data_IF_434474437699
#
_entry.id   IF_434474437699
#
_cell.length_a   1.000
_cell.length_b   1.000
_cell.length_c   1.000
_cell.angle_alpha   90.00
_cell.angle_beta   90.00
_cell.angle_gamma   90.00
#
_symmetry.space_group_name_H-M   'P 1'
#
loop_
_entity.id
_entity.type
_entity.pdbx_description
1 polymer ?
#
# COMPACT_ATOMS: atom_id res chain seq x y z
N UNK A 1 24.87 61.58 -30.79
CA UNK A 1 25.84 61.61 -30.40
C UNK A 1 27.01 61.06 -30.16
N UNK A 2 28.37 61.25 -29.64
CA UNK A 2 29.82 60.05 -29.05
C UNK A 2 29.11 58.94 -28.54
N UNK A 3 27.94 59.55 -27.27
CA UNK A 3 27.16 58.38 -26.70
C UNK A 3 26.45 57.32 -27.29
N UNK A 4 25.81 57.76 -28.04
CA UNK A 4 24.58 56.58 -29.07
C UNK A 4 25.54 55.91 -29.64
N UNK A 5 26.98 56.44 -29.84
CA UNK A 5 27.57 55.70 -31.08
C UNK A 5 28.11 54.79 -30.40
N UNK A 6 28.98 54.81 -28.60
CA UNK A 6 28.97 54.50 -28.00
C UNK A 6 27.94 52.90 -26.93
N UNK A 7 27.16 53.20 -27.47
CA UNK A 7 26.02 52.68 -26.95
C UNK A 7 25.63 51.41 -27.68
N UNK A 8 26.03 51.54 -29.65
CA UNK A 8 25.39 51.37 -30.42
C UNK A 8 26.65 50.08 -30.20
N UNK A 9 27.52 50.43 -30.35
CA UNK A 9 28.80 49.24 -30.34
C UNK A 9 28.57 48.64 -28.88
N UNK A 10 27.99 48.93 -27.82
CA UNK A 10 27.98 48.41 -26.44
C UNK A 10 26.69 47.21 -26.69
N UNK A 11 25.77 47.33 -27.50
CA UNK A 11 24.82 46.76 -28.06
C UNK A 11 24.80 45.54 -28.96
N UNK A 12 25.76 45.81 -29.81
CA UNK A 12 26.43 45.05 -30.83
C UNK A 12 27.39 43.92 -30.57
N UNK A 13 28.24 44.11 -29.42
CA UNK A 13 29.28 43.47 -28.91
C UNK A 13 28.38 42.40 -28.02
N UNK A 14 27.71 42.77 -27.02
CA UNK A 14 26.96 42.07 -25.92
C UNK A 14 25.83 40.84 -26.30
N UNK A 15 26.34 39.43 -26.22
CA UNK A 15 25.60 38.44 -26.67
C UNK A 15 24.63 38.21 -26.09
N UNK A 16 23.36 38.17 -25.63
CA UNK A 16 22.91 37.18 -24.75
C UNK A 16 22.68 35.49 -25.56
N UNK A 17 22.71 34.93 -24.42
CA UNK A 17 22.86 33.42 -24.93
C UNK A 17 21.77 32.47 -23.87
N UNK A 18 20.90 32.05 -24.61
CA UNK A 18 19.54 30.99 -24.38
C UNK A 18 20.18 30.58 -23.10
N UNK A 19 18.83 30.07 -22.01
CA UNK A 19 19.54 29.66 -20.59
C UNK A 19 19.55 28.00 -20.83
N UNK A 20 19.12 27.61 -22.16
CA UNK A 20 19.30 26.05 -22.15
C UNK A 20 19.91 25.76 -23.71
N UNK A 21 20.16 24.45 -23.58
CA UNK A 21 21.40 24.39 -24.92
C UNK A 21 21.00 24.13 -25.65
N UNK A 22 19.31 23.27 -25.31
CA UNK A 22 18.49 23.21 -26.59
C UNK A 22 17.28 24.10 -27.26
N UNK A 23 17.46 25.61 -26.49
CA UNK A 23 16.54 26.15 -27.13
C UNK A 23 16.59 26.27 -28.70
N UNK A 24 15.67 26.69 -29.13
CA UNK A 24 15.53 26.99 -30.55
C UNK A 24 16.30 27.99 -31.66
N UNK A 25 16.76 29.10 -30.61
CA UNK A 25 17.39 30.37 -31.17
C UNK A 25 19.09 29.54 -31.83
N UNK A 26 19.56 28.89 -30.94
CA UNK A 26 20.81 28.70 -31.01
C UNK A 26 20.85 27.60 -32.25
N UNK A 27 19.47 27.53 -32.98
CA UNK A 27 20.06 26.23 -34.04
C UNK A 27 19.39 27.27 -34.80
N UNK A 28 19.35 28.62 -35.20
CA UNK A 28 18.75 29.04 -35.90
C UNK A 28 19.95 29.31 -37.93
N UNK A 29 19.60 28.82 -38.51
CA UNK A 29 20.29 28.56 -40.32
C UNK A 29 20.61 30.14 -40.43
N UNK A 30 22.31 30.17 -40.57
CA UNK A 30 22.64 31.34 -40.34
C UNK A 30 23.14 32.47 -39.28
N UNK A 31 22.76 31.82 -38.19
CA UNK A 31 23.33 32.65 -37.03
C UNK A 31 24.85 32.37 -36.74
N UNK A 32 25.83 33.31 -36.46
CA UNK A 32 27.10 33.33 -36.31
C UNK A 32 27.02 32.44 -35.14
N UNK A 33 25.75 32.34 -34.17
CA UNK A 33 25.64 31.52 -32.76
C UNK A 33 25.49 30.21 -32.85
N UNK A 34 25.35 29.81 -34.39
CA UNK A 34 24.89 28.09 -34.29
C UNK A 34 25.48 27.40 -34.03
N UNK A 35 24.40 26.75 -32.73
CA UNK A 35 25.21 25.45 -32.08
C UNK A 35 25.56 24.33 -33.07
N UNK A 36 26.94 23.76 -32.68
CA UNK A 36 27.78 22.61 -33.58
C UNK A 36 26.86 21.18 -32.95
N UNK A 37 25.87 21.18 -31.50
CA UNK A 37 25.88 20.57 -30.72
C UNK A 37 24.33 19.40 -30.96
N UNK A 38 24.86 18.74 -32.38
CA UNK A 38 23.46 18.22 -32.95
C UNK A 38 22.22 17.34 -32.49
N UNK A 39 23.36 17.27 -31.36
CA UNK A 39 22.39 16.20 -29.56
C UNK A 39 21.10 16.81 -29.90
N UNK A 40 21.11 18.07 -29.62
CA UNK A 40 19.96 19.18 -29.02
C UNK A 40 18.72 19.79 -29.88
N UNK A 41 19.39 19.36 -31.49
CA UNK A 41 19.03 19.84 -33.08
C UNK A 41 17.40 18.71 -32.59
N UNK A 42 16.93 17.66 -32.30
CA UNK A 42 15.72 16.93 -32.07
C UNK A 42 14.47 17.65 -31.21
N UNK A 43 15.12 18.36 -29.87
CA UNK A 43 14.60 18.65 -28.93
C UNK A 43 14.28 20.40 -29.25
N UNK A 44 15.41 21.06 -29.60
CA UNK A 44 14.94 22.25 -30.37
C UNK A 44 14.05 22.67 -31.63
N UNK A 45 14.01 21.49 -32.29
CA UNK A 45 13.18 21.68 -33.78
C UNK A 45 11.46 20.87 -32.57
N UNK A 46 11.57 20.27 -31.54
CA UNK A 46 10.08 19.67 -31.48
C UNK A 46 9.76 18.45 -31.98
N UNK A 47 11.21 17.91 -32.25
CA UNK A 47 11.03 16.92 -33.07
C UNK A 47 10.83 15.30 -32.08
N UNK A 48 10.15 15.35 -30.91
CA UNK A 48 10.09 14.56 -29.47
C UNK A 48 9.02 14.06 -30.03
N UNK A 49 8.78 12.76 -29.45
CA UNK A 49 7.14 11.89 -29.68
C UNK A 49 7.37 11.83 -28.06
N UNK A 50 5.97 12.13 -27.65
CA UNK A 50 5.71 12.14 -26.24
C UNK A 50 5.91 10.46 -25.96
N UNK A 51 5.88 10.17 -24.62
CA UNK A 51 5.88 8.60 -24.51
C UNK A 51 4.57 8.39 -24.20
N UNK A 52 4.19 7.17 -25.17
CA UNK A 52 3.09 6.75 -24.83
C UNK A 52 2.56 6.13 -23.58
N UNK A 53 0.90 5.57 -23.42
CA UNK A 53 0.39 5.50 -22.04
C UNK A 53 1.30 4.58 -21.46
N UNK A 54 1.87 4.69 -20.10
CA UNK A 54 2.22 3.22 -19.86
C UNK A 54 1.52 1.76 -19.89
N UNK A 55 0.27 2.04 -18.82
CA UNK A 55 -0.76 1.11 -18.94
C UNK A 55 -1.31 1.02 -20.06
N UNK A 56 -0.70 -0.11 -21.30
CA UNK A 56 -1.01 -1.05 -21.88
C UNK A 56 -1.81 -2.27 -21.41
N UNK A 57 -2.68 -2.84 -22.20
CA UNK A 57 -2.98 -3.94 -21.53
C UNK A 57 -2.08 -4.93 -21.83
N UNK A 58 -1.58 -6.03 -21.31
CA UNK A 58 -1.18 -6.97 -21.51
C UNK A 58 -1.91 -8.68 -21.69
N UNK A 59 -1.61 -9.73 -22.67
CA UNK A 59 -2.62 -10.45 -22.70
C UNK A 59 -2.90 -11.65 -21.27
N UNK A 60 -4.25 -11.85 -21.07
CA UNK A 60 -3.98 -12.42 -20.22
C UNK A 60 -3.29 -14.15 -20.22
N UNK A 61 -2.67 -14.57 -19.15
CA UNK A 61 -2.06 -15.29 -18.97
C UNK A 61 -3.09 -16.74 -18.64
N UNK A 62 -2.72 -17.75 -18.98
CA UNK A 62 -4.11 -19.05 -18.35
C UNK A 62 -3.48 -19.12 -17.06
N UNK A 63 -4.60 -18.57 -16.19
CA UNK A 63 -4.22 -19.35 -14.40
C UNK A 63 -4.37 -20.79 -14.30
N UNK A 64 -3.90 -21.32 -13.96
CA UNK A 64 -4.70 -22.63 -13.34
C UNK A 64 -4.23 -23.09 -11.60
N UNK A 65 -3.30 -22.49 -10.93
CA UNK A 65 -2.98 -22.45 -9.95
C UNK A 65 -2.36 -21.34 -9.39
N UNK A 66 -2.64 -20.92 -8.34
CA UNK A 66 -1.99 -19.89 -7.09
C UNK A 66 -2.09 -20.55 -5.72
N UNK A 67 -0.79 -20.11 -5.22
CA UNK A 67 -0.68 -19.91 -3.94
C UNK A 67 -1.68 -18.93 -3.00
N UNK A 68 -2.20 -19.14 -1.97
CA UNK A 68 -2.79 -18.84 -1.06
C UNK A 68 -1.80 -16.97 -1.04
N UNK A 69 -0.65 -17.58 -0.23
CA UNK A 69 0.74 -16.47 -0.84
C UNK A 69 0.78 -15.44 -1.27
N UNK A 70 0.56 -15.65 -2.72
CA UNK A 70 0.51 -14.96 -3.71
C UNK A 70 -0.65 -14.75 -3.92
N UNK A 71 -1.89 -14.89 -3.43
CA UNK A 71 -3.11 -14.03 -3.60
C UNK A 71 -3.02 -12.72 -2.45
N UNK A 72 -2.56 -13.55 -1.53
CA UNK A 72 -2.17 -12.44 -0.14
C UNK A 72 -1.71 -10.98 -0.73
N UNK A 73 -0.21 -11.32 -1.00
CA UNK A 73 0.49 -10.59 -1.38
C UNK A 73 0.06 -9.60 -2.59
N UNK A 74 -0.50 -9.88 -3.70
CA UNK A 74 -1.60 -9.09 -4.73
C UNK A 74 -2.33 -8.15 -4.01
N UNK A 75 -3.35 -8.78 -3.16
CA UNK A 75 -4.14 -7.78 -2.38
C UNK A 75 -3.68 -6.62 -1.34
N UNK A 76 -2.55 -7.09 -0.94
CA UNK A 76 -1.47 -6.24 -0.26
C UNK A 76 -1.43 -5.00 -0.90
N UNK A 77 -0.65 -4.87 -2.33
CA UNK A 77 -0.77 -3.86 -2.69
C UNK A 77 -0.46 -4.15 -4.46
N UNK A 78 -1.74 -4.72 -5.10
CA UNK A 78 -2.03 -4.54 -6.20
C UNK A 78 -1.58 -3.78 -7.16
N UNK A 79 -0.99 -3.13 -7.28
CA UNK A 79 -0.23 -2.04 -8.47
C UNK A 79 1.37 -2.41 -8.45
N UNK A 80 1.75 -3.05 -6.88
CA UNK A 80 3.34 -3.05 -7.06
C UNK A 80 3.39 -4.45 -7.38
N UNK A 81 2.30 -5.42 -6.77
CA UNK A 81 1.70 -6.79 -7.60
C UNK A 81 2.46 -6.72 -8.64
N UNK A 82 1.88 -6.28 -9.73
CA UNK A 82 1.93 -6.15 -11.14
C UNK A 82 2.74 -5.82 -11.98
N UNK A 83 3.64 -4.45 -11.40
CA UNK A 83 4.87 -4.79 -11.62
C UNK A 83 6.16 -6.01 -11.47
N UNK A 84 5.60 -6.08 -9.78
CA UNK A 84 6.84 -7.37 -9.22
C UNK A 84 6.27 -9.31 -10.03
N UNK A 85 5.51 -9.21 -9.69
CA UNK A 85 4.72 -10.61 -10.63
C UNK A 85 4.37 -10.52 -11.97
N UNK A 86 3.94 -9.48 -12.94
CA UNK A 86 4.16 -9.58 -14.49
C UNK A 86 4.60 -9.04 -14.89
N UNK A 87 5.53 -8.06 -14.43
CA UNK A 87 6.72 -7.16 -14.90
C UNK A 87 7.90 -7.91 -14.93
N UNK A 88 8.39 -8.56 -13.85
CA UNK A 88 9.50 -8.27 -13.01
C UNK A 88 10.32 -6.98 -12.72
N UNK A 89 9.70 -6.22 -12.14
CA UNK A 89 10.21 -4.92 -11.70
C UNK A 89 9.80 -4.13 -10.52
N UNK A 90 11.32 -4.35 -10.08
CA UNK A 90 10.77 -3.76 -8.83
C UNK A 90 12.39 -2.51 -8.29
N UNK A 91 11.11 -1.37 -7.88
CA UNK A 91 11.83 -0.05 -7.48
C UNK A 91 12.60 -0.14 -6.20
N UNK A 92 12.64 -1.12 -5.69
CA UNK A 92 13.55 -1.05 -4.35
C UNK A 92 15.10 -0.51 -4.51
N UNK A 93 15.06 0.72 -4.14
CA UNK A 93 16.26 1.26 -3.94
C UNK A 93 16.38 1.21 -2.59
N UNK A 94 18.05 -0.07 -2.14
CA UNK A 94 18.50 -0.17 -0.59
C UNK A 94 19.51 1.17 -0.27
N UNK A 95 18.82 2.27 0.09
CA UNK A 95 19.08 2.55 0.66
C UNK A 95 19.51 2.86 2.09
N UNK A 96 20.71 1.80 2.14
CA UNK A 96 21.37 1.48 3.75
C UNK A 96 21.78 2.46 4.20
N UNK A 97 21.21 3.59 4.72
CA UNK A 97 21.75 4.74 5.42
C UNK A 97 22.32 4.27 6.86
N UNK A 98 22.98 4.42 7.35
CA UNK A 98 23.42 3.88 8.08
C UNK A 98 23.42 5.17 9.23
N UNK A 99 22.28 4.95 10.24
CA UNK A 99 22.49 6.10 11.29
C UNK A 99 24.03 6.71 11.68
N UNK A 100 24.26 8.01 11.54
CA UNK A 100 25.29 9.04 12.30
C UNK A 100 25.66 8.64 13.90
N UNK A 101 24.37 8.52 14.35
CA UNK A 101 24.27 8.62 15.89
C UNK A 101 23.55 7.77 16.51
N UNK A 102 23.35 7.38 17.97
CA UNK A 102 23.14 6.18 18.77
C UNK A 102 21.95 6.41 18.88
N UNK A 103 21.17 5.78 18.73
CA UNK A 103 19.23 5.80 18.80
C UNK A 103 18.46 6.33 19.96
N UNK A 104 18.34 7.45 20.22
CA UNK A 104 17.69 8.30 21.21
C UNK A 104 15.95 8.04 21.10
N UNK A 105 15.75 7.41 19.49
CA UNK A 105 14.65 6.86 19.49
C UNK A 105 14.64 5.71 18.32
N UNK A 106 13.08 4.87 18.72
CA UNK A 106 13.44 4.19 17.86
C UNK A 106 12.86 4.42 16.40
N UNK A 107 13.43 4.05 14.94
CA UNK A 107 12.59 4.52 14.29
C UNK A 107 11.31 3.56 14.28
N UNK A 108 10.58 3.74 12.75
CA UNK A 108 9.02 3.37 12.96
C UNK A 108 9.36 1.66 12.48
N UNK A 109 10.27 1.25 11.95
CA UNK A 109 10.49 0.16 11.44
C UNK A 109 11.11 -1.22 12.39
N UNK A 110 11.75 -0.55 13.42
CA UNK A 110 12.68 -1.26 14.64
C UNK A 110 11.35 -1.28 15.71
N UNK A 111 10.67 -0.22 15.99
CA UNK A 111 9.53 -0.04 16.71
C UNK A 111 8.75 -0.90 16.85
N UNK A 112 8.25 -0.94 14.70
CA UNK A 112 7.11 -2.62 14.57
C UNK A 112 7.47 -3.41 14.94
N UNK A 113 8.77 -4.33 14.94
CA UNK A 113 9.43 -5.31 14.82
C UNK A 113 9.63 -6.05 16.34
N UNK A 114 10.25 -4.80 17.29
CA UNK A 114 10.30 -4.99 18.40
C UNK A 114 8.87 -4.91 19.17
N UNK A 115 7.83 -4.25 18.85
CA UNK A 115 6.34 -4.37 19.29
C UNK A 115 5.80 -5.92 19.15
N UNK A 116 6.20 -5.79 17.88
CA UNK A 116 5.56 -7.48 16.99
C UNK A 116 6.06 -8.56 18.47
N UNK A 117 7.84 -8.35 18.52
CA UNK A 117 7.61 -9.40 19.62
C UNK A 117 7.41 -9.38 20.62
N UNK A 118 7.43 -8.05 21.41
CA UNK A 118 6.92 -8.04 22.76
C UNK A 118 5.21 -8.41 22.63
N UNK A 119 4.48 -8.43 21.66
CA UNK A 119 2.79 -8.79 21.87
C UNK A 119 2.79 -10.45 21.55
N UNK A 120 4.01 -10.68 21.16
CA UNK A 120 4.03 -12.34 21.09
C UNK A 120 4.16 -12.82 22.41
N UNK A 121 5.53 -12.53 22.72
CA UNK A 121 5.91 -12.99 24.25
C UNK A 121 4.92 -12.33 25.32
N UNK A 122 4.24 -11.71 25.19
CA UNK A 122 2.64 -11.10 26.22
C UNK A 122 2.26 -12.59 25.30
N UNK A 123 1.62 -12.60 24.37
CA UNK A 123 0.74 -13.68 24.47
C UNK A 123 0.92 -15.12 24.71
N UNK A 124 2.37 -15.40 24.61
CA UNK A 124 2.42 -16.67 25.28
C UNK A 124 2.62 -16.92 26.83
N UNK A 125 2.52 -15.78 27.14
CA UNK A 125 2.50 -15.74 28.71
C UNK A 125 3.92 -15.94 29.28
N UNK A 126 5.07 -15.64 28.50
CA UNK A 126 6.15 -15.71 28.18
C UNK A 126 6.96 -14.42 29.72
N UNK A 127 7.82 -14.40 29.98
CA UNK A 127 8.52 -13.43 30.65
C UNK A 127 9.41 -12.12 29.76
N UNK A 128 8.54 -10.88 30.16
CA UNK A 128 8.64 -9.77 28.99
C UNK A 128 9.92 -9.35 29.55
N UNK A 129 10.65 -9.88 30.32
CA UNK A 129 11.88 -9.13 30.95
C UNK A 129 12.94 -9.50 30.62
N UNK A 130 13.17 -10.80 29.78
CA UNK A 130 14.03 -11.82 29.12
C UNK A 130 14.05 -10.88 27.92
N UNK A 131 13.09 -10.63 27.39
CA UNK A 131 12.74 -9.62 26.15
C UNK A 131 13.50 -8.25 26.21
N UNK A 132 13.23 -7.61 27.19
CA UNK A 132 13.87 -6.54 27.32
C UNK A 132 15.58 -6.02 27.10
N UNK A 133 15.79 -7.14 28.43
CA UNK A 133 17.27 -8.04 28.65
C UNK A 133 18.02 -7.68 27.24
N UNK A 134 17.06 -9.02 26.71
CA UNK A 134 18.28 -8.85 24.71
C UNK A 134 17.84 -8.04 24.41
N UNK A 135 17.12 -7.35 24.21
CA UNK A 135 16.46 -6.09 22.85
C UNK A 135 17.60 -5.17 23.76
N UNK A 136 18.23 -4.56 24.62
CA UNK A 136 18.68 -3.66 25.50
C UNK A 136 20.11 -4.06 25.45
N UNK A 137 20.48 -5.73 25.14
CA UNK A 137 21.65 -5.86 25.03
C UNK A 137 22.37 -5.93 23.39
N UNK A 138 21.72 -5.86 22.38
CA UNK A 138 21.66 -5.61 21.16
C UNK A 138 21.74 -4.22 20.38
N UNK A 139 21.48 -3.21 21.47
CA UNK A 139 21.37 -1.54 21.48
C UNK A 139 20.04 -1.22 21.16
N UNK A 140 18.89 -1.94 20.94
CA UNK A 140 17.57 -1.35 20.23
C UNK A 140 17.28 -0.47 21.00
N UNK A 141 17.34 -0.41 21.73
CA UNK A 141 16.59 0.83 23.39
C UNK A 141 17.74 1.82 23.26
N UNK A 142 16.88 3.13 23.60
CA UNK A 142 17.72 4.11 23.69
C UNK A 142 18.70 3.72 25.70
N UNK A 143 19.47 4.52 25.45
CA UNK A 143 20.04 4.67 27.07
C UNK A 143 19.72 4.96 28.37
N UNK A 144 20.55 3.71 29.21
CA UNK A 144 19.36 3.54 30.67
C UNK A 144 18.09 3.95 30.73
N UNK A 145 17.79 4.78 32.02
CA UNK A 145 16.22 5.13 32.00
C UNK A 145 15.14 5.57 31.18
N UNK A 146 16.24 6.33 29.85
CA UNK A 146 14.76 6.14 28.69
C UNK A 146 14.48 5.07 28.18
N UNK A 147 15.51 4.29 28.12
CA UNK A 147 14.97 2.92 27.14
C UNK A 147 13.79 1.86 28.76
N UNK A 148 14.42 1.95 29.72
CA UNK A 148 13.28 1.65 30.56
C UNK A 148 11.92 2.23 30.66
N UNK A 149 11.52 4.00 30.38
CA UNK A 149 10.30 4.58 30.53
C UNK A 149 9.95 3.83 29.24
N UNK A 150 10.62 4.25 28.11
CA UNK A 150 9.93 3.32 26.78
C UNK A 150 9.61 1.91 26.74
N UNK A 151 10.51 1.10 27.38
CA UNK A 151 9.74 -0.24 27.64
C UNK A 151 8.48 -0.03 28.65
N UNK A 152 8.51 0.72 29.77
CA UNK A 152 7.05 0.25 29.93
C UNK A 152 5.85 0.72 29.75
N UNK A 153 6.32 2.15 28.63
CA UNK A 153 5.26 2.48 27.67
C UNK A 153 4.36 1.52 26.66
N UNK A 154 5.58 0.56 26.23
CA UNK A 154 5.34 -0.35 24.99
C UNK A 154 4.44 -1.23 25.70
N UNK A 155 4.99 -1.95 27.03
CA UNK A 155 4.82 -3.19 27.44
C UNK A 155 3.21 -2.72 28.04
N UNK A 156 2.93 -1.08 28.58
CA UNK A 156 1.47 -1.10 28.83
C UNK A 156 0.61 -1.02 27.86
N UNK A 157 0.79 -0.49 26.40
CA UNK A 157 0.19 -0.57 25.42
C UNK A 157 -0.13 -1.70 24.54
N UNK A 158 1.01 -3.04 24.72
CA UNK A 158 0.76 -4.11 24.32
C UNK A 158 0.16 -5.31 25.53
N UNK A 159 0.03 -4.68 26.65
CA UNK A 159 -0.51 -5.76 27.31
C UNK A 159 -2.16 -6.21 27.21
N UNK A 160 -3.19 -4.64 26.89
CA UNK A 160 -3.87 -4.53 26.87
C UNK A 160 -4.73 -5.61 25.28
N UNK A 161 -3.75 -5.48 24.68
CA UNK A 161 -3.91 -5.91 23.09
C UNK A 161 -3.59 -7.44 23.23
N UNK A 162 -2.82 -7.77 24.31
CA UNK A 162 -2.20 -9.19 24.46
C UNK A 162 -3.40 -9.84 25.35
N UNK A 163 -3.90 -9.15 26.55
CA UNK A 163 -5.42 -9.72 27.43
C UNK A 163 -6.09 -10.09 26.01
N UNK A 164 -6.53 -9.23 25.32
CA UNK A 164 -7.98 -9.69 24.63
C UNK A 164 -7.79 -10.41 23.68
N UNK A 165 -6.47 -10.70 23.02
CA UNK A 165 -5.52 -11.96 22.18
C UNK A 165 -5.91 -13.17 23.33
N UNK A 166 -5.25 -13.56 24.46
CA UNK A 166 -5.20 -14.49 24.86
C UNK A 166 -6.79 -14.71 25.40
N UNK A 167 -7.59 -13.66 25.83
CA UNK A 167 -9.03 -14.43 26.09
C UNK A 167 -9.62 -15.18 25.08
N UNK A 168 -9.44 -14.71 23.96
CA UNK A 168 -9.71 -15.40 22.44
C UNK A 168 -8.89 -16.92 21.84
N UNK A 169 -7.97 -17.50 22.40
CA UNK A 169 -6.76 -18.00 22.01
C UNK A 169 -7.04 -19.21 22.55
N UNK A 170 -7.19 -20.42 21.45
CA UNK A 170 -7.47 -21.33 22.04
C UNK A 170 -6.08 -22.45 21.07
N UNK A 171 -6.32 -23.66 21.43
CA UNK A 171 -5.65 -24.48 20.71
C UNK A 171 -5.56 -24.08 19.22
N UNK A 172 -4.45 -25.01 18.29
CA UNK A 172 -4.52 -24.44 17.03
C UNK A 172 -3.90 -25.21 15.82
N UNK A 173 -4.59 -25.27 14.22
CA UNK A 173 -3.83 -26.14 13.99
C UNK A 173 -3.05 -25.46 12.68
N UNK A 174 -2.55 -26.37 11.86
CA UNK A 174 -2.72 -25.63 10.25
C UNK A 174 -3.46 -26.72 9.13
N UNK A 175 -4.09 -25.92 8.76
CA UNK A 175 -5.25 -26.62 7.56
C UNK A 175 -4.67 -26.43 6.34
N UNK A 176 -4.10 -27.56 5.49
CA UNK A 176 -3.82 -27.72 4.30
C UNK A 176 -5.10 -27.34 3.15
N UNK A 177 -4.30 -26.89 2.12
CA UNK A 177 -5.39 -25.91 1.40
C UNK A 177 -5.81 -26.66 -0.25
N UNK A 178 -6.33 -27.25 -0.95
CA UNK A 178 -6.37 -27.12 -2.37
C UNK A 178 -7.83 -27.46 -2.55
N UNK A 179 -8.43 -26.21 -3.24
CA UNK A 179 -9.83 -25.73 -3.65
C UNK A 179 -9.47 -25.37 -4.48
N UNK A 180 -10.63 -25.66 -5.78
CA UNK A 180 -10.93 -25.44 -7.07
C UNK A 180 -12.22 -24.54 -6.93
N UNK A 181 -11.83 -23.44 -7.56
CA UNK A 181 -12.50 -22.18 -7.60
C UNK A 181 -12.54 -21.31 -9.58
N UNK A 182 -13.19 -21.84 -9.79
CA UNK A 182 -13.90 -21.43 -11.48
C UNK A 182 -12.75 -21.86 -12.33
N UNK A 183 -12.30 -23.53 -12.34
CA UNK A 183 -11.06 -23.99 -12.77
C UNK A 183 -9.57 -23.23 -12.58
N UNK A 184 -9.61 -22.52 -10.75
CA UNK A 184 -8.08 -22.34 -10.56
C UNK A 184 -7.73 -23.10 -9.23
N UNK A 185 -7.11 -23.77 -9.38
CA UNK A 185 -6.69 -24.68 -7.92
C UNK A 185 -6.15 -23.33 -7.30
N UNK A 186 -6.28 -23.29 -5.74
CA UNK A 186 -6.22 -22.74 -4.59
C UNK A 186 -5.27 -23.65 -4.19
N UNK A 187 -4.21 -22.96 -3.70
CA UNK A 187 -2.82 -24.02 -2.71
C UNK A 187 -2.25 -23.13 -1.79
N UNK A 188 -1.69 -24.12 -0.80
CA UNK A 188 -1.62 -23.46 0.72
C UNK A 188 -1.32 -24.17 1.74
N UNK A 189 -1.08 -23.31 2.82
CA UNK A 189 -1.45 -23.52 4.12
C UNK A 189 -2.07 -22.07 5.27
N UNK A 190 -3.36 -22.55 5.86
CA UNK A 190 -4.02 -21.60 6.56
C UNK A 190 -3.29 -22.14 8.24
N UNK A 191 -2.43 -21.19 8.13
CA UNK A 191 -1.31 -21.38 10.09
C UNK A 191 -2.71 -20.99 10.87
N UNK A 192 -2.62 -21.24 12.07
CA UNK A 192 -3.38 -20.92 13.52
C UNK A 192 -4.73 -21.23 13.41
N UNK A 193 -5.18 -21.92 12.44
CA UNK A 193 -6.53 -22.08 12.58
C UNK A 193 -7.04 -23.04 14.03
N UNK A 194 -8.01 -22.36 14.51
CA UNK A 194 -8.41 -22.82 15.78
C UNK A 194 -10.21 -23.52 15.49
N UNK A 195 -10.54 -24.00 16.74
CA UNK A 195 -12.24 -24.87 16.12
C UNK A 195 -13.25 -23.50 16.31
N UNK A 196 -13.11 -22.73 16.68
CA UNK A 196 -13.82 -21.23 16.69
C UNK A 196 -13.74 -20.29 15.22
N UNK A 197 -12.65 -20.63 14.28
CA UNK A 197 -11.87 -20.05 13.10
C UNK A 197 -10.70 -19.72 13.06
N UNK A 198 -10.29 -18.11 12.85
CA UNK A 198 -9.10 -17.80 12.71
C UNK A 198 -9.23 -16.07 13.34
N UNK A 199 -8.03 -16.25 14.49
CA UNK A 199 -7.57 -15.48 15.19
C UNK A 199 -6.32 -15.04 14.51
N UNK A 200 -6.27 -13.48 14.75
CA UNK A 200 -5.06 -13.08 14.16
C UNK A 200 -4.04 -11.69 15.17
N UNK A 201 -3.40 -10.97 15.14
CA UNK A 201 -3.02 -9.84 15.39
C UNK A 201 -1.82 -9.20 15.36
N UNK A 202 -1.59 -8.15 15.17
CA UNK A 202 -0.69 -7.13 14.76
C UNK A 202 -0.30 -5.64 15.74
N UNK A 203 1.02 -5.56 16.44
CA UNK A 203 0.77 -4.24 17.19
C UNK A 203 0.78 -2.82 16.21
N UNK A 204 0.07 -2.54 15.36
CA UNK A 204 -0.68 -1.58 14.80
C UNK A 204 -1.98 -1.65 15.17
N UNK A 205 -2.44 0.12 14.31
CA UNK A 205 -3.91 0.19 14.30
C UNK A 205 -4.18 -0.44 12.61
N UNK A 206 -5.24 -1.22 12.82
CA UNK A 206 -5.72 -1.69 11.73
C UNK A 206 -5.85 -1.28 10.67
N UNK A 207 -5.43 -1.57 9.32
CA UNK A 207 -6.03 -0.57 8.09
C UNK A 207 -6.68 -1.64 7.25
N UNK A 208 -7.29 -1.35 5.94
CA UNK A 208 -8.08 -1.66 5.56
C UNK A 208 -7.48 -2.74 4.52
N UNK A 209 -5.89 -2.86 4.11
CA UNK A 209 -4.83 -3.84 3.65
C UNK A 209 -5.26 -4.87 4.70
N UNK A 210 -5.56 -4.69 6.23
CA UNK A 210 -5.54 -5.55 7.17
C UNK A 210 -6.64 -6.72 7.16
N UNK A 211 -7.96 -5.63 6.73
CA UNK A 211 -8.78 -6.20 6.58
C UNK A 211 -9.41 -7.16 5.32
N UNK A 212 -8.80 -6.53 4.00
CA UNK A 212 -9.06 -7.62 2.89
C UNK A 212 -8.09 -8.81 2.88
N UNK A 213 -6.84 -8.69 3.67
CA UNK A 213 -6.29 -9.67 3.99
C UNK A 213 -6.86 -11.04 4.96
N UNK A 214 -7.12 -10.44 5.89
CA UNK A 214 -8.11 -11.73 6.64
C UNK A 214 -9.43 -11.82 6.08
N UNK A 215 -10.15 -11.03 4.99
CA UNK A 215 -11.23 -11.43 4.37
C UNK A 215 -11.54 -12.18 3.61
N UNK A 216 -9.73 -12.22 2.87
CA UNK A 216 -9.36 -13.54 1.79
C UNK A 216 -9.10 -14.64 2.74
N UNK A 217 -8.33 -14.62 3.96
CA UNK A 217 -7.97 -15.95 4.72
C UNK A 217 -9.66 -16.67 5.08
N UNK A 218 -10.47 -15.50 5.76
CA UNK A 218 -11.65 -16.22 6.17
C UNK A 218 -12.86 -16.52 4.78
N UNK A 219 -12.25 -15.89 3.13
CA UNK A 219 -13.21 -16.77 2.31
C UNK A 219 -12.73 -18.05 1.75
N UNK A 220 -11.24 -18.30 2.20
CA UNK A 220 -10.41 -19.54 2.06
C UNK A 220 -10.68 -20.58 2.84
N UNK A 221 -11.18 -20.06 4.35
CA UNK A 221 -11.04 -20.75 6.16
C UNK A 221 -12.81 -21.59 5.77
N UNK A 222 -13.92 -20.59 4.62
CA UNK A 222 -15.48 -21.23 4.80
C UNK A 222 -15.28 -21.98 3.44
N UNK A 223 -14.37 -21.66 2.61
CA UNK A 223 -14.10 -22.87 1.44
C UNK A 223 -13.60 -24.36 1.75
N UNK A 224 -13.04 -24.27 2.53
CA UNK A 224 -12.67 -25.32 3.25
C UNK A 224 -13.18 -26.11 3.82
N UNK A 225 -14.80 -25.57 4.44
CA UNK A 225 -15.62 -26.17 5.37
C UNK A 225 -15.54 -25.55 6.81
N UNK A 226 -14.81 -24.42 6.95
CA UNK A 226 -14.76 -23.22 8.25
C UNK A 226 -16.28 -23.07 8.52
N UNK A 227 -16.95 -23.49 9.85
CA UNK A 227 -18.32 -22.30 10.07
C UNK A 227 -17.83 -21.83 11.08
N UNK A 228 -16.19 -21.44 11.32
CA UNK A 228 -16.00 -20.43 12.80
C UNK A 228 -15.86 -18.90 11.96
N UNK A 229 -15.38 -18.07 12.87
CA UNK A 229 -15.22 -16.44 13.05
C UNK A 229 -14.10 -16.45 12.63
N UNK A 230 -13.80 -15.10 11.77
CA UNK A 230 -11.96 -14.98 11.70
C UNK A 230 -12.12 -13.42 12.33
N UNK A 231 -10.88 -12.97 12.67
CA UNK A 231 -11.11 -12.05 13.99
C UNK A 231 -9.34 -11.70 13.68
N UNK A 232 -9.25 -10.35 13.60
CA UNK A 232 -7.86 -9.43 13.56
C UNK A 232 -7.40 -8.54 14.75
N UNK A 233 -7.32 -8.36 15.46
CA UNK A 233 -7.27 -7.51 16.79
C UNK A 233 -5.59 -6.57 16.38
N UNK A 234 -5.82 -5.37 16.41
CA UNK A 234 -4.52 -4.27 16.76
C UNK A 234 -4.82 -2.90 17.59
N UNK A 235 -3.70 -2.15 17.38
CA UNK A 235 -4.01 -1.21 18.73
C UNK A 235 -4.82 -0.20 18.44
N UNK A 236 -5.29 0.36 19.93
CA UNK A 236 -6.42 1.20 19.71
C UNK A 236 -7.82 0.88 19.57
N UNK A 237 -8.14 -0.97 20.02
CA UNK A 237 -9.26 -1.56 19.86
C UNK A 237 -9.55 -1.31 18.34
N UNK A 238 -8.74 -1.59 17.43
CA UNK A 238 -9.17 -1.48 16.23
C UNK A 238 -9.53 -3.03 16.20
N UNK A 239 -10.63 -3.74 15.23
CA UNK A 239 -10.85 -4.94 14.84
C UNK A 239 -11.40 -4.92 13.30
N UNK A 240 -10.99 -5.97 13.07
CA UNK A 240 -11.90 -6.94 11.96
C UNK A 240 -12.69 -7.83 12.33
N UNK A 241 -14.18 -8.48 12.10
CA UNK A 241 -14.58 -9.57 12.84
C UNK A 241 -15.94 -9.90 11.42
N UNK A 242 -15.27 -11.45 11.11
CA UNK A 242 -16.08 -11.92 9.84
C UNK A 242 -16.89 -13.07 10.75
N UNK A 243 -18.67 -13.13 10.63
CA UNK A 243 -18.98 -14.38 10.64
C UNK A 243 -18.76 -15.01 10.13
N UNK A 244 -19.05 -16.31 10.04
CA UNK A 244 -18.95 -17.36 9.34
C UNK A 244 -19.92 -17.22 7.87
N UNK A 245 -19.18 -17.63 6.71
CA UNK A 245 -19.93 -17.79 5.60
C UNK A 245 -20.85 -18.88 5.26
N UNK A 246 -21.63 -19.31 4.15
CA UNK A 246 -22.14 -20.19 3.59
C UNK A 246 -21.26 -20.73 2.59
N UNK A 247 -20.45 -22.07 2.33
CA UNK A 247 -19.95 -22.23 1.58
C UNK A 247 -19.20 -21.67 -0.49
N UNK A 248 -20.98 -21.42 -0.77
CA UNK A 248 -21.31 -21.05 -1.92
C UNK A 248 -20.96 -19.78 -2.04
N UNK A 249 -21.69 -19.17 -0.67
CA UNK A 249 -21.40 -18.03 -0.63
C UNK A 249 -19.71 -17.02 -0.50
N UNK A 250 -18.90 -18.03 0.18
CA UNK A 250 -17.43 -17.28 0.16
C UNK A 250 -16.74 -18.12 -0.97
N UNK A 251 -17.27 -19.09 -1.90
CA UNK A 251 -16.43 -19.36 -3.68
C UNK A 251 -16.90 -18.24 -4.01
N UNK A 252 -17.86 -17.65 -4.35
CA UNK A 252 -18.52 -16.83 -5.12
C UNK A 252 -17.71 -15.27 -5.20
N UNK A 253 -17.41 -15.31 -3.68
CA UNK A 253 -16.54 -14.29 -3.22
C UNK A 253 -14.90 -14.06 -4.10
N UNK A 254 -14.62 -15.18 -3.43
CA UNK A 254 -13.23 -15.93 -3.85
C UNK A 254 -13.47 -16.01 -5.67
N UNK A 255 -14.17 -16.45 -5.73
CA UNK A 255 -13.90 -16.41 -7.54
C UNK A 255 -13.64 -15.08 -8.24
N UNK A 256 -14.34 -13.95 -7.43
CA UNK A 256 -14.27 -12.71 -7.84
C UNK A 256 -13.36 -12.00 -7.53
N UNK A 257 -12.43 -12.16 -6.51
CA UNK A 257 -11.26 -12.09 -6.11
C UNK A 257 -10.33 -12.51 -6.72
N UNK A 258 -10.50 -13.69 -7.41
CA UNK A 258 -9.55 -14.61 -8.63
C UNK A 258 -9.16 -13.90 -9.77
N UNK A 259 -10.66 -13.38 -10.65
CA UNK A 259 -10.94 -12.85 -11.82
C UNK A 259 -10.21 -11.08 -11.50
N UNK A 260 -10.37 -10.77 -9.91
CA UNK A 260 -9.73 -9.14 -9.74
C UNK A 260 -7.93 -9.27 -10.35
N UNK A 261 -7.69 -10.79 -9.42
CA UNK A 261 -6.01 -10.82 -9.66
C UNK A 261 -5.35 -11.27 -11.23
N UNK A 262 -6.45 -11.57 -12.15
CA UNK A 262 -6.08 -12.20 -13.27
C UNK A 262 -6.57 -10.64 -13.98
N UNK A 263 -6.88 -9.90 -13.72
CA UNK A 263 -7.29 -8.37 -14.53
C UNK A 263 -5.95 -7.80 -14.29
N UNK A 264 -5.65 -7.52 -12.66
CA UNK A 264 -4.59 -7.38 -12.25
C UNK A 264 -3.49 -7.42 -12.70
N UNK A 265 -3.18 -8.50 -13.11
CA UNK A 265 -1.75 -9.21 -13.84
C UNK A 265 -1.89 -8.74 -15.52
N UNK A 266 -2.88 -8.37 -16.67
CA UNK A 266 -3.28 -8.20 -17.47
C UNK A 266 -3.14 -6.35 -17.89
N UNK A 267 -3.39 -5.80 -16.63
CA UNK A 267 -2.98 -3.95 -16.37
C UNK A 267 -3.16 -3.80 -14.53
N UNK A 268 -2.79 -3.02 -14.32
CA UNK A 268 -2.76 -2.42 -12.89
C UNK A 268 -3.67 -1.99 -12.28
N UNK A 269 -4.41 -3.37 -10.73
CA UNK A 269 -5.55 -2.93 -10.74
C UNK A 269 -5.40 -1.84 -9.73
N UNK A 270 -6.41 -0.47 -10.11
CA UNK A 270 -6.25 0.51 -9.45
C UNK A 270 -6.86 0.61 -8.17
N UNK A 271 -6.74 -0.29 -6.83
CA UNK A 271 -7.37 -0.55 -5.85
C UNK A 271 -6.06 -0.25 -4.86
N UNK A 272 -6.48 1.36 -4.80
CA UNK A 272 -5.58 1.71 -3.67
C UNK A 272 -6.59 1.60 -1.76
N UNK A 273 -5.43 0.84 -1.17
CA UNK A 273 -6.07 0.11 0.09
C UNK A 273 -6.60 1.51 1.20
N UNK A 274 -5.79 2.63 0.84
CA UNK A 274 -5.55 3.72 2.00
C UNK A 274 -6.43 4.70 1.36
N UNK A 275 -6.31 4.73 0.23
CA UNK A 275 -7.12 5.86 -0.23
C UNK A 275 -8.72 5.64 -0.34
N UNK A 276 -8.95 4.30 -1.33
CA UNK A 276 -10.39 3.89 -1.44
C UNK A 276 -10.90 3.77 0.37
N UNK A 277 -10.10 3.64 0.94
CA UNK A 277 -10.61 3.06 2.52
C UNK A 277 -11.00 4.39 3.07
N UNK A 278 -10.17 5.30 2.85
CA UNK A 278 -10.48 6.95 3.58
C UNK A 278 -11.81 7.23 2.68
N UNK A 279 -12.53 6.95 1.11
CA UNK A 279 -13.74 7.41 0.61
C UNK A 279 -14.37 6.57 1.76
N UNK A 280 -14.18 5.24 1.31
CA UNK A 280 -15.37 4.40 1.39
C UNK A 280 -15.88 4.57 3.06
N UNK A 281 -14.90 4.86 4.01
CA UNK A 281 -15.64 4.47 5.45
C UNK A 281 -16.36 6.10 5.86
N UNK A 282 -16.00 6.86 4.75
CA UNK A 282 -16.98 8.47 5.00
C UNK A 282 -18.03 8.64 4.32
N UNK A 283 -18.08 7.92 3.29
CA UNK A 283 -19.71 7.67 2.79
C UNK A 283 -20.38 6.07 3.16
N UNK A 284 -19.99 5.07 3.86
CA UNK A 284 -20.51 3.80 3.93
C UNK A 284 -21.80 4.17 5.07
N UNK A 285 -22.67 3.97 4.78
CA UNK A 285 -23.74 3.87 5.88
C UNK A 285 -24.02 2.15 6.76
N UNK A 286 -23.80 2.06 7.99
CA UNK A 286 -23.77 0.84 8.41
C UNK A 286 -25.35 0.09 8.19
N UNK A 287 -26.42 0.89 8.45
CA UNK A 287 -27.80 1.07 8.52
C UNK A 287 -28.37 0.21 7.75
N UNK A 288 -28.06 0.68 6.09
CA UNK A 288 -28.51 0.29 4.60
C UNK A 288 -27.95 -0.35 4.22
N UNK A 289 -26.40 -0.76 4.89
CA UNK A 289 -24.83 -1.28 4.43
C UNK A 289 -25.10 -0.83 2.63
N UNK A 290 -25.02 -0.13 2.78
CA UNK A 290 -24.43 0.68 1.27
C UNK A 290 -24.04 1.99 1.36
N UNK A 291 -23.52 2.67 -0.14
CA UNK A 291 -23.09 3.86 0.13
C UNK A 291 -24.06 4.61 -0.07
N UNK A 292 -23.93 6.08 0.20
CA UNK A 292 -24.34 7.31 0.48
C UNK A 292 -23.89 7.87 -1.07
N UNK A 293 -24.76 7.77 -2.02
CA UNK A 293 -24.59 8.76 -3.04
C UNK A 293 -25.05 10.31 -2.92
N UNK A 294 -25.36 11.03 -1.93
CA UNK A 294 -25.55 12.22 -2.27
C UNK A 294 -24.61 13.34 -2.21
N UNK A 295 -24.74 13.94 -2.78
CA UNK A 295 -23.78 14.79 -3.47
C UNK A 295 -22.56 15.36 -2.36
N UNK A 296 -23.45 15.86 -1.06
CA UNK A 296 -22.79 16.05 0.06
C UNK A 296 -22.06 15.62 0.87
N UNK A 297 -22.35 13.81 0.60
CA UNK A 297 -21.21 12.89 0.99
C UNK A 297 -20.34 12.75 0.37
N UNK A 298 -20.62 12.47 -0.84
CA UNK A 298 -19.66 12.15 -1.26
C UNK A 298 -18.29 13.63 -2.05
N UNK A 299 -18.61 14.75 -1.75
CA UNK A 299 -18.05 15.56 -2.05
C UNK A 299 -16.67 15.72 -0.84
N UNK A 300 -17.20 15.69 0.40
CA UNK A 300 -16.63 14.90 1.92
C UNK A 300 -15.49 13.73 1.89
N UNK A 301 -16.56 12.67 1.42
CA UNK A 301 -15.87 11.03 0.94
C UNK A 301 -14.18 11.89 -0.16
N UNK A 302 -14.38 12.25 -1.20
CA UNK A 302 -13.73 12.66 -2.14
C UNK A 302 -12.69 13.50 -1.77
N UNK A 303 -12.95 14.47 -1.01
CA UNK A 303 -11.78 14.75 -0.06
C UNK A 303 -11.16 13.75 0.79
N UNK A 304 -11.84 13.23 1.43
CA UNK A 304 -10.47 12.22 2.73
C UNK A 304 -10.17 11.12 2.20
N UNK A 305 -10.03 10.50 0.57
CA UNK A 305 -9.53 10.36 -0.67
C UNK A 305 -8.22 10.89 -0.91
N UNK A 306 -8.53 12.12 -1.27
CA UNK A 306 -7.62 12.64 -1.83
C UNK A 306 -6.72 14.01 -0.56
N UNK A 307 -6.69 13.24 0.26
CA UNK A 307 -6.18 13.60 1.81
C UNK A 307 -5.28 12.28 1.88
N UNK A 308 -5.68 11.38 1.48
CA UNK A 308 -4.99 10.05 1.99
C UNK A 308 -4.08 9.85 0.86
N UNK A 309 -4.36 10.40 -0.55
CA UNK A 309 -3.47 10.02 -1.82
C UNK A 309 -2.07 10.79 -1.54
N UNK A 310 -2.39 12.29 -0.94
CA UNK A 310 -1.36 13.47 -0.78
C UNK A 310 -0.48 13.07 0.19
N UNK A 311 -1.54 12.67 1.26
CA UNK A 311 -0.81 13.24 2.78
C UNK A 311 -0.72 13.99 3.34
N UNK A 312 0.07 14.37 4.44
CA UNK A 312 0.57 15.32 5.00
C UNK A 312 2.22 15.56 5.43
N UNK A 313 2.14 17.04 6.00
CA UNK A 313 3.80 17.09 5.98
C UNK A 313 4.87 15.62 7.03
N UNK A 314 3.84 15.17 7.44
CA UNK A 314 4.80 13.91 7.97
C UNK A 314 4.42 12.42 7.25
N UNK A 315 3.47 12.25 7.35
CA UNK A 315 3.03 11.20 6.62
C UNK A 315 2.72 11.07 4.84
N UNK A 316 3.52 10.52 4.25
CA UNK A 316 3.61 10.72 2.82
C UNK A 316 2.07 9.82 2.31
N UNK A 317 1.69 10.73 1.49
CA UNK A 317 0.38 10.01 0.64
C UNK A 317 0.44 8.76 0.01
N UNK A 318 -0.16 8.41 -0.13
CA UNK A 318 -0.77 6.48 -1.01
C UNK A 318 0.36 7.07 -2.99
N UNK A 319 -0.68 8.43 -3.03
CA UNK A 319 0.43 8.58 -4.19
C UNK A 319 1.80 9.00 -4.23
N UNK A 320 2.39 8.82 -3.07
CA UNK A 320 3.74 9.11 -2.82
C UNK A 320 4.79 7.75 -3.53
N UNK A 321 4.37 6.63 -3.58
CA UNK A 321 4.49 5.23 -4.21
C UNK A 321 4.82 4.86 -5.03
N UNK A 322 6.23 4.51 -5.34
CA UNK A 322 7.09 5.04 -6.75
C UNK A 322 6.37 4.02 -7.76
N UNK A 323 5.67 2.74 -7.60
CA UNK A 323 5.35 1.85 -8.07
C UNK A 323 3.71 2.62 -8.59
N UNK A 324 2.86 3.50 -7.70
CA UNK A 324 1.72 4.14 -8.35
C UNK A 324 2.20 5.43 -9.19
N UNK A 325 3.39 6.34 -8.83
CA UNK A 325 3.85 6.98 -9.69
C UNK A 325 4.10 6.80 -11.22
N UNK A 326 4.63 5.36 -11.19
CA UNK A 326 4.71 4.71 -12.49
C UNK A 326 3.35 4.73 -13.48
N UNK A 327 2.37 4.48 -12.81
CA UNK A 327 1.39 4.61 -13.31
C UNK A 327 0.60 5.71 -13.28
N UNK A 328 0.34 6.64 -12.61
CA UNK A 328 -0.50 7.77 -12.55
C UNK A 328 0.23 8.71 -11.67
N UNK A 329 0.67 10.03 -12.33
CA UNK A 329 1.59 11.05 -11.75
C UNK A 329 0.35 11.98 -11.05
N UNK A 330 -0.56 12.47 -11.69
CA UNK A 330 -1.75 13.10 -11.10
C UNK A 330 -3.12 12.47 -11.48
N UNK A 331 -3.65 12.41 -10.31
CA UNK A 331 -5.19 11.81 -9.89
C UNK A 331 -5.73 12.92 -10.41
N UNK A 332 -6.70 12.37 -11.94
CA UNK A 332 -7.46 12.86 -12.84
C UNK A 332 -9.07 12.41 -12.49
N UNK A 333 -10.37 12.34 -13.36
CA UNK A 333 -11.32 12.26 -12.58
C UNK A 333 -11.24 10.71 -13.46
N UNK A 334 -10.95 10.30 -13.82
CA UNK A 334 -11.05 9.07 -15.04
C UNK A 334 -10.21 8.00 -13.82
N UNK A 335 -9.30 8.44 -13.49
CA UNK A 335 -8.47 7.77 -12.38
C UNK A 335 -9.26 7.53 -11.25
N UNK A 336 -9.66 8.63 -10.57
CA UNK A 336 -10.98 8.54 -9.48
C UNK A 336 -12.13 7.54 -9.99
N UNK A 337 -12.13 7.64 -11.05
CA UNK A 337 -13.84 7.14 -10.92
C UNK A 337 -13.31 5.43 -11.01
N UNK A 338 -12.22 5.07 -11.94
CA UNK A 338 -11.97 3.99 -11.82
C UNK A 338 -10.91 3.17 -10.20
N UNK A 339 -11.18 4.02 -9.19
CA UNK A 339 -10.53 3.90 -7.92
C UNK A 339 -11.79 3.49 -7.00
N UNK A 340 -12.82 4.36 -7.41
CA UNK A 340 -13.75 4.43 -6.60
C UNK A 340 -14.82 2.80 -6.88
N UNK A 341 -14.91 2.43 -7.96
CA UNK A 341 -15.24 1.50 -8.77
C UNK A 341 -14.63 0.18 -8.03
N UNK A 342 -13.18 0.06 -7.88
CA UNK A 342 -12.39 -1.48 -7.76
C UNK A 342 -12.35 -1.36 -6.45
N UNK A 343 -12.96 -0.07 -5.27
CA UNK A 343 -13.14 0.34 -4.03
C UNK A 343 -14.38 -0.59 -3.60
N UNK A 344 -15.49 0.12 -4.06
CA UNK A 344 -16.65 -0.48 -4.14
C UNK A 344 -16.85 -1.93 -4.26
N UNK A 345 -16.19 -2.74 -5.39
CA UNK A 345 -15.85 -3.85 -5.66
C UNK A 345 -15.43 -4.57 -4.58
N UNK A 346 -14.04 -4.59 -4.18
CA UNK A 346 -13.27 -5.39 -3.27
C UNK A 346 -13.02 -4.95 -1.67
N UNK A 347 -13.42 -3.54 -1.22
CA UNK A 347 -13.47 -3.30 -0.20
C UNK A 347 -15.18 -3.19 0.49
N UNK A 348 -15.97 -2.37 -0.29
CA UNK A 348 -17.36 -3.12 0.16
C UNK A 348 -18.13 -4.41 0.57
N UNK A 349 -17.83 -5.24 0.26
CA UNK A 349 -17.86 -6.53 0.60
C UNK A 349 -17.26 -6.74 1.90
N UNK A 350 -15.70 -6.50 1.91
CA UNK A 350 -15.08 -6.20 3.47
C UNK A 350 -15.93 -5.61 4.79
N UNK A 351 -16.17 -4.39 4.05
CA UNK A 351 -16.97 -3.69 4.85
C UNK A 351 -18.17 -3.67 5.31
N UNK A 352 -19.21 -4.80 4.68
CA UNK A 352 -20.50 -5.02 5.04
C UNK A 352 -20.28 -6.45 6.21
N UNK A 353 -19.76 -7.40 5.47
CA UNK A 353 -19.18 -8.13 6.25
C UNK A 353 -18.74 -8.06 7.79
N UNK A 354 -17.74 -6.86 7.75
CA UNK A 354 -17.16 -6.61 9.30
C UNK A 354 -18.30 -6.57 10.04
N UNK A 355 -17.83 -7.13 11.56
CA UNK A 355 -18.75 -7.40 12.92
C UNK A 355 -17.97 -5.93 13.59
N UNK A 356 -17.06 -6.06 13.65
CA UNK A 356 -16.06 -4.92 14.48
C UNK A 356 -15.94 -3.58 14.23
#
# INVERSE_FOLDING_TARGET
SADDSARRVGEHLLKWHARMPFAAENFLPGSEEQSYAAEWLPAADGRGAAHPAFNQPLPAEALQQISLDELLRFYRHPIRAFFQLRLGVSFILEETELPDEEPFTLDNLSRYQFNSQLLNTLIDGDDPERLFQRVRAAGGLPYGAFGEIYWQKQQEEMSELAEQVRAERAESHSLELDIDIAGVRLSGWLHQVQDDGLLRWRPATLSAVDGILLWLEHLVYCCAGGTGESRIYGRKNSAWRFAALAPEEAQAQLAELLAGYQRGLCQPLLLLNKSGWAWLSQCYQPETQQIDWEEEAQIKARAKLLQAWQGDQRIPGEGEDPYVQRVFRQLDNEYLAQILAETERYLLPVTRHNLG
#
